data_IF_503039956769
#
_entry.id   IF_503039956769
#
_cell.length_a   1.000
_cell.length_b   1.000
_cell.length_c   1.000
_cell.angle_alpha   90.00
_cell.angle_beta   90.00
_cell.angle_gamma   90.00
#
_symmetry.space_group_name_H-M   'P 1'
#
loop_
_entity.id
_entity.type
_entity.pdbx_description
1 polymer ?
#
# COMPACT_ATOMS: atom_id res chain seq x y z
N UNK A 1 23.24 -7.99 41.26
CA UNK A 1 21.94 -9.28 40.25
C UNK A 1 22.85 -9.77 39.59
N UNK A 2 22.69 -11.58 39.25
CA UNK A 2 23.87 -11.54 38.05
C UNK A 2 22.81 -11.62 36.84
N UNK A 3 23.63 -9.86 36.17
CA UNK A 3 23.03 -9.67 35.06
C UNK A 3 23.74 -10.68 33.95
N UNK A 4 24.58 -11.13 33.88
CA UNK A 4 24.93 -12.36 33.19
C UNK A 4 24.28 -13.51 32.80
N UNK A 5 23.56 -13.96 34.25
CA UNK A 5 22.84 -15.23 34.43
C UNK A 5 21.14 -14.84 33.41
N UNK A 6 20.93 -13.45 33.70
CA UNK A 6 19.64 -12.81 33.18
C UNK A 6 19.40 -12.48 31.69
N UNK A 7 20.95 -12.09 31.28
CA UNK A 7 21.21 -11.84 30.14
C UNK A 7 21.24 -13.53 29.25
N UNK A 8 22.03 -14.17 29.44
CA UNK A 8 22.09 -15.52 28.82
C UNK A 8 20.80 -16.44 29.06
N UNK A 9 19.82 -15.77 30.10
CA UNK A 9 18.36 -16.59 29.94
C UNK A 9 17.46 -16.01 29.30
N UNK A 10 17.42 -14.54 29.03
CA UNK A 10 16.82 -13.60 27.58
C UNK A 10 17.57 -14.08 26.44
N UNK A 11 18.89 -14.92 26.23
CA UNK A 11 18.85 -14.71 24.90
C UNK A 11 18.38 -16.31 24.43
N UNK A 12 19.19 -17.12 25.55
CA UNK A 12 17.93 -19.09 25.22
C UNK A 12 16.35 -18.44 24.72
N UNK A 13 15.87 -17.90 25.88
CA UNK A 13 14.31 -17.45 25.35
C UNK A 13 14.17 -16.84 24.27
N UNK A 14 14.93 -15.96 23.81
CA UNK A 14 14.72 -15.11 22.31
C UNK A 14 15.15 -16.72 21.21
N UNK A 15 16.33 -16.98 21.61
CA UNK A 15 16.38 -18.62 19.83
C UNK A 15 15.30 -19.40 20.26
N UNK A 16 14.59 -19.54 21.44
CA UNK A 16 13.59 -19.96 21.54
C UNK A 16 12.18 -20.03 20.68
N UNK A 17 11.97 -18.78 20.58
CA UNK A 17 10.71 -17.96 19.89
C UNK A 17 11.02 -17.32 18.51
N UNK A 18 12.06 -16.67 18.33
CA UNK A 18 13.11 -16.56 16.59
C UNK A 18 13.27 -17.82 15.83
N UNK A 19 13.02 -18.33 14.86
CA UNK A 19 13.88 -19.44 14.06
C UNK A 19 15.30 -18.71 14.03
N UNK A 20 16.20 -19.48 13.68
CA UNK A 20 17.37 -19.46 13.18
C UNK A 20 17.92 -18.71 12.16
N UNK A 21 17.01 -18.34 11.09
CA UNK A 21 16.97 -17.06 10.27
C UNK A 21 16.39 -16.12 10.49
N UNK A 22 15.97 -15.71 11.39
CA UNK A 22 14.79 -14.66 12.45
C UNK A 22 16.21 -14.02 12.91
N UNK A 23 16.73 -14.68 14.51
CA UNK A 23 17.75 -14.42 15.19
C UNK A 23 19.21 -14.75 15.04
N UNK A 24 20.12 -13.77 14.81
CA UNK A 24 21.67 -14.36 14.97
C UNK A 24 22.38 -13.75 15.84
N UNK A 25 22.91 -14.42 17.14
CA UNK A 25 23.96 -13.80 18.02
C UNK A 25 25.18 -13.40 17.35
N UNK A 26 25.42 -12.11 17.54
CA UNK A 26 27.25 -11.66 17.21
C UNK A 26 27.95 -12.88 17.97
N UNK A 27 27.64 -11.83 19.29
CA UNK A 27 28.43 -12.14 20.42
C UNK A 27 27.43 -12.29 21.45
N UNK A 28 28.35 -13.60 22.19
CA UNK A 28 27.77 -14.17 23.32
C UNK A 28 28.08 -14.03 24.65
N UNK A 29 29.53 -13.96 24.05
CA UNK A 29 30.42 -13.15 25.47
C UNK A 29 29.89 -11.59 26.65
N UNK A 30 29.62 -12.53 27.52
CA UNK A 30 29.49 -11.30 28.62
C UNK A 30 31.06 -10.84 28.84
N UNK A 31 31.11 -9.26 29.26
CA UNK A 31 30.06 -8.30 28.85
C UNK A 31 30.19 -7.92 27.06
N UNK A 32 29.03 -7.06 27.11
CA UNK A 32 28.79 -6.55 25.64
C UNK A 32 28.05 -7.47 25.11
N UNK A 33 27.07 -7.93 25.19
CA UNK A 33 26.54 -8.98 24.18
C UNK A 33 25.73 -8.43 22.94
N UNK A 34 25.94 -9.02 21.81
CA UNK A 34 25.47 -8.17 20.32
C UNK A 34 24.57 -9.18 20.16
N UNK A 35 23.24 -8.84 19.81
CA UNK A 35 21.80 -9.70 19.03
C UNK A 35 21.67 -8.62 17.83
N UNK A 36 21.24 -9.75 16.71
CA UNK A 36 20.76 -9.18 15.63
C UNK A 36 19.82 -9.68 15.21
N UNK A 37 18.28 -9.10 15.02
CA UNK A 37 16.94 -9.83 14.59
C UNK A 37 16.81 -9.27 13.35
N UNK A 38 16.51 -10.39 11.93
CA UNK A 38 16.12 -9.95 11.20
C UNK A 38 14.73 -10.06 11.06
N UNK A 39 14.05 -8.92 10.46
CA UNK A 39 12.41 -9.13 10.56
C UNK A 39 12.21 -8.60 9.25
N UNK A 40 11.75 -10.17 8.53
CA UNK A 40 11.18 -9.83 6.87
C UNK A 40 9.23 -10.30 6.89
N UNK A 41 9.16 -9.60 6.01
CA UNK A 41 7.59 -9.89 5.93
C UNK A 41 7.45 -11.15 5.24
N UNK A 42 7.26 -12.00 6.05
CA UNK A 42 6.30 -13.26 5.76
C UNK A 42 4.76 -13.37 5.20
N UNK A 43 4.47 -12.34 4.25
CA UNK A 43 3.10 -12.49 3.68
C UNK A 43 3.25 -13.35 2.69
N UNK A 44 2.75 -14.69 2.66
CA UNK A 44 2.09 -15.60 1.45
C UNK A 44 1.08 -14.98 0.68
N UNK A 45 1.00 -13.68 1.00
CA UNK A 45 0.15 -12.92 -0.15
C UNK A 45 0.95 -11.65 -0.33
N UNK A 46 0.41 -12.07 -1.95
CA UNK A 46 0.96 -11.33 -3.40
C UNK A 46 0.78 -9.49 -2.72
N UNK A 47 1.51 -8.96 -1.92
CA UNK A 47 2.11 -7.86 -1.91
C UNK A 47 3.15 -7.15 -2.01
N UNK A 48 3.18 -6.71 -3.09
CA UNK A 48 4.80 -6.21 -3.88
C UNK A 48 5.95 -5.57 -2.98
N UNK A 49 5.60 -5.67 -1.67
CA UNK A 49 6.39 -5.07 -0.66
C UNK A 49 7.40 -5.82 0.28
N UNK A 50 8.02 -6.51 -0.29
CA UNK A 50 9.48 -7.06 0.72
C UNK A 50 9.82 -6.48 1.32
N UNK A 51 10.16 -6.35 2.81
CA UNK A 51 10.75 -5.81 3.25
C UNK A 51 11.77 -6.39 4.07
N UNK A 52 12.74 -6.10 4.33
CA UNK A 52 14.45 -7.16 5.05
C UNK A 52 14.35 -6.01 6.01
N UNK A 53 13.95 -5.64 7.54
CA UNK A 53 14.48 -4.41 8.27
C UNK A 53 15.31 -5.90 9.18
N UNK A 54 17.13 -5.14 9.73
CA UNK A 54 17.61 -5.32 10.48
C UNK A 54 17.70 -4.73 11.72
N UNK A 55 17.26 -5.56 13.00
CA UNK A 55 17.29 -4.53 14.19
C UNK A 55 19.19 -5.55 14.71
N UNK A 56 19.68 -4.58 15.27
CA UNK A 56 20.80 -4.69 15.70
C UNK A 56 20.66 -3.89 17.57
N UNK A 57 20.88 -5.08 18.26
CA UNK A 57 20.76 -4.99 19.89
C UNK A 57 22.29 -5.11 20.26
N UNK A 58 22.75 -4.12 21.20
CA UNK A 58 23.92 -4.40 21.81
C UNK A 58 23.30 -4.15 23.52
N UNK A 59 23.82 -5.38 23.82
CA UNK A 59 23.53 -5.35 25.69
C UNK A 59 24.76 -5.00 26.71
N UNK A 60 24.58 -3.87 27.69
CA UNK A 60 26.00 -3.42 28.26
C UNK A 60 25.67 -4.27 29.74
N UNK A 61 27.16 -4.21 29.89
CA UNK A 61 27.27 -4.69 31.33
C UNK A 61 26.32 -4.41 32.15
N UNK A 62 25.18 -3.36 32.44
CA UNK A 62 24.43 -3.04 33.54
C UNK A 62 22.96 -3.47 32.47
N UNK A 63 23.05 -4.14 31.74
CA UNK A 63 21.70 -4.52 31.22
C UNK A 63 20.84 -5.67 32.31
N UNK A 64 19.46 -5.54 32.70
CA UNK A 64 18.79 -4.42 31.77
C UNK A 64 18.22 -3.12 32.85
N UNK A 65 19.24 -2.98 33.75
CA UNK A 65 19.02 -1.37 34.79
C UNK A 65 19.41 -0.57 33.66
N UNK A 66 20.57 -0.63 32.32
CA UNK A 66 20.55 0.07 31.13
C UNK A 66 19.60 -0.10 29.64
N UNK A 67 19.35 0.63 29.11
CA UNK A 67 18.85 0.49 28.05
C UNK A 67 19.98 -0.03 26.88
N UNK A 68 19.55 -0.72 26.15
CA UNK A 68 20.27 -1.73 24.84
C UNK A 68 21.09 -0.67 23.88
N UNK A 69 22.13 -0.26 23.07
CA UNK A 69 22.09 0.73 21.77
C UNK A 69 21.31 -0.36 20.70
N UNK A 70 20.48 0.73 20.34
CA UNK A 70 19.58 -0.12 19.31
C UNK A 70 20.14 0.69 18.04
N UNK A 71 20.26 0.07 16.96
CA UNK A 71 20.67 0.30 15.65
C UNK A 71 19.83 -0.45 14.68
N UNK A 72 19.64 -0.21 13.51
CA UNK A 72 18.23 -0.27 12.55
C UNK A 72 18.84 -0.83 11.44
N UNK A 73 18.65 -1.14 10.08
CA UNK A 73 19.66 -1.46 8.78
C UNK A 73 18.57 -2.31 8.11
N UNK A 74 18.27 -1.50 7.26
CA UNK A 74 17.47 -2.16 5.98
C UNK A 74 16.38 -1.40 5.63
N UNK A 75 16.73 -0.35 6.15
CA UNK A 75 15.35 1.03 6.35
C UNK A 75 15.24 1.68 5.16
N UNK A 76 16.60 1.57 4.79
CA UNK A 76 16.41 3.04 3.62
C UNK A 76 15.13 3.40 2.89
N UNK A 77 15.06 1.91 1.82
CA UNK A 77 14.33 1.84 0.70
C UNK A 77 12.82 1.99 0.89
N UNK A 78 12.27 1.82 2.31
CA UNK A 78 11.17 2.05 2.85
C UNK A 78 11.17 3.16 3.97
N UNK A 79 11.75 3.77 4.57
CA UNK A 79 11.69 5.05 5.84
C UNK A 79 12.57 6.20 5.15
N UNK A 80 11.91 7.34 5.42
CA UNK A 80 12.46 8.89 5.17
C UNK A 80 13.62 8.42 6.43
N UNK A 81 14.85 9.15 6.52
CA UNK A 81 15.52 9.58 7.88
C UNK A 81 14.91 9.92 8.71
N UNK A 82 13.92 10.91 8.72
CA UNK A 82 13.08 11.33 9.83
C UNK A 82 12.40 10.35 10.47
N UNK A 83 11.88 9.49 9.87
CA UNK A 83 10.60 8.43 10.16
C UNK A 83 11.70 7.19 10.89
N UNK A 84 12.95 6.80 10.48
CA UNK A 84 13.90 6.29 11.11
C UNK A 84 14.31 6.63 12.77
N UNK A 85 14.62 7.70 12.24
CA UNK A 85 14.50 8.94 13.87
C UNK A 85 13.57 8.74 15.14
N UNK A 86 12.37 8.88 14.28
CA UNK A 86 10.76 8.50 15.18
C UNK A 86 10.98 7.45 15.86
N UNK A 87 11.18 6.19 14.80
CA UNK A 87 11.06 4.93 15.03
C UNK A 87 12.05 4.17 15.98
N UNK A 88 13.02 4.75 16.13
CA UNK A 88 14.46 4.50 17.26
C UNK A 88 13.81 5.05 18.40
N UNK A 89 13.06 6.52 18.39
CA UNK A 89 12.95 7.35 19.83
C UNK A 89 11.56 6.94 20.33
N UNK A 90 10.76 6.36 20.00
CA UNK A 90 9.43 5.14 19.86
C UNK A 90 10.15 4.05 21.12
N UNK A 91 11.31 2.88 19.92
CA UNK A 91 12.03 1.96 20.54
C UNK A 91 12.37 2.21 21.90
N UNK A 92 13.23 3.61 22.13
CA UNK A 92 14.38 4.35 23.17
C UNK A 92 12.47 4.13 24.67
N UNK A 93 11.68 4.59 24.07
CA UNK A 93 10.62 4.95 24.97
C UNK A 93 10.16 3.75 25.62
N UNK A 94 10.22 2.45 24.60
CA UNK A 94 9.32 1.48 25.07
C UNK A 94 10.58 0.71 25.78
N UNK A 95 12.07 0.85 25.57
CA UNK A 95 12.97 0.46 26.53
C UNK A 95 13.23 1.11 27.79
N UNK A 96 12.87 2.31 28.13
CA UNK A 96 12.98 2.98 29.33
C UNK A 96 11.63 3.02 30.38
N UNK A 97 10.37 2.30 29.85
CA UNK A 97 9.18 2.15 30.32
C UNK A 97 9.73 0.82 30.60
N UNK A 98 10.41 -0.23 30.72
CA UNK A 98 10.77 -1.57 30.72
C UNK A 98 12.01 -1.44 31.58
N UNK A 99 12.63 -0.88 32.20
CA UNK A 99 13.77 -1.03 32.73
C UNK A 99 14.39 -1.71 33.91
N UNK A 100 14.96 -2.53 34.21
CA UNK A 100 14.79 -3.39 35.42
C UNK A 100 14.09 -4.40 34.92
N UNK A 101 14.02 -4.95 33.51
CA UNK A 101 13.59 -6.20 33.37
C UNK A 101 13.99 -6.41 31.67
N UNK A 102 14.13 -7.55 31.58
CA UNK A 102 14.12 -8.20 30.07
C UNK A 102 13.76 -7.58 29.28
N UNK A 103 14.08 -6.92 28.38
CA UNK A 103 13.22 -5.85 27.44
C UNK A 103 13.99 -6.25 25.78
N UNK A 104 14.30 -7.05 25.41
CA UNK A 104 14.67 -7.19 24.34
C UNK A 104 13.60 -7.51 22.78
N UNK A 105 12.85 -8.45 23.61
CA UNK A 105 11.53 -8.86 23.28
C UNK A 105 10.69 -7.82 22.99
N UNK A 106 10.39 -7.00 23.69
CA UNK A 106 9.88 -5.62 23.84
C UNK A 106 9.97 -4.54 23.07
N UNK A 107 11.14 -4.53 22.32
CA UNK A 107 11.70 -4.14 21.51
C UNK A 107 11.57 -4.41 19.94
N UNK A 108 11.76 -5.41 20.16
CA UNK A 108 11.35 -6.59 18.88
C UNK A 108 10.17 -6.10 18.20
N UNK A 109 9.37 -6.28 19.33
CA UNK A 109 7.73 -6.28 18.77
C UNK A 109 7.25 -5.21 18.86
N UNK A 110 8.16 -3.98 19.67
CA UNK A 110 7.32 -2.46 19.18
C UNK A 110 7.91 -2.15 17.93
N UNK A 111 9.14 -3.07 17.37
CA UNK A 111 10.11 -2.33 15.51
C UNK A 111 8.67 -3.23 14.71
N UNK A 112 8.10 -4.46 15.23
CA UNK A 112 7.44 -4.53 14.23
C UNK A 112 5.81 -4.15 14.22
N UNK A 113 5.45 -3.82 14.91
CA UNK A 113 4.27 -2.99 15.42
C UNK A 113 4.17 -1.71 14.49
N UNK A 114 5.40 -0.86 14.50
CA UNK A 114 6.24 0.29 13.94
C UNK A 114 6.02 0.28 12.50
N UNK A 115 7.06 -1.49 12.17
CA UNK A 115 6.54 -1.42 10.34
C UNK A 115 5.30 -1.67 9.94
N UNK A 116 4.36 -2.67 10.63
CA UNK A 116 3.10 -3.23 10.38
C UNK A 116 2.37 -1.93 10.11
N UNK A 117 2.49 -0.60 11.18
CA UNK A 117 1.45 0.57 11.09
C UNK A 117 2.25 0.86 9.41
N UNK A 118 3.39 1.35 9.23
CA UNK A 118 3.81 2.07 8.02
C UNK A 118 3.83 1.03 6.75
N UNK A 119 3.32 0.47 6.91
CA UNK A 119 3.18 -1.04 5.52
C UNK A 119 1.60 -0.80 5.61
N UNK A 120 0.36 -0.66 6.39
CA UNK A 120 -0.99 -0.52 6.41
C UNK A 120 -1.06 1.13 5.85
N UNK A 121 -0.18 2.16 5.98
CA UNK A 121 -0.43 3.70 5.77
C UNK A 121 -0.15 3.58 4.02
N UNK A 122 0.79 2.80 3.93
CA UNK A 122 1.43 3.05 2.28
C UNK A 122 0.28 2.01 1.51
N UNK A 123 -0.13 0.72 2.22
CA UNK A 123 -1.25 0.10 1.41
C UNK A 123 -2.38 1.34 1.43
N UNK A 124 -3.12 1.68 2.13
CA UNK A 124 -4.08 2.41 1.94
C UNK A 124 -4.28 3.69 1.44
N UNK A 125 -2.87 4.40 1.08
CA UNK A 125 -2.44 4.89 0.56
C UNK A 125 -2.70 4.76 -1.16
N UNK A 126 -1.77 3.76 -1.76
CA UNK A 126 -2.07 3.13 -2.77
C UNK A 126 -3.99 2.49 -3.11
N UNK A 127 -4.43 2.11 -2.35
CA UNK A 127 -5.71 1.70 -2.46
C UNK A 127 -6.39 3.11 -2.79
N UNK A 128 -6.47 3.99 -2.05
CA UNK A 128 -6.90 5.28 -2.43
C UNK A 128 -6.96 6.24 -3.56
N UNK A 129 -5.88 5.86 -3.82
CA UNK A 129 -4.91 6.78 -4.98
C UNK A 129 -5.63 5.75 -6.64
N UNK A 130 -5.63 4.26 -6.21
CA UNK A 130 -6.56 3.33 -7.24
C UNK A 130 -7.91 3.69 -7.31
N UNK A 131 -8.66 4.31 -6.73
CA UNK A 131 -9.82 4.62 -6.07
C UNK A 131 -10.43 5.78 -6.82
N UNK A 132 -9.27 7.01 -6.66
CA UNK A 132 -9.40 7.90 -7.59
C UNK A 132 -9.26 7.97 -8.80
N UNK A 133 -8.20 7.31 -9.43
CA UNK A 133 -7.76 6.94 -11.08
C UNK A 133 -9.21 5.98 -11.48
N UNK A 134 -10.07 5.04 -10.92
CA UNK A 134 -11.00 4.56 -11.15
C UNK A 134 -11.79 5.39 -11.24
N UNK A 135 -12.13 6.60 -9.87
CA UNK A 135 -13.62 7.33 -10.28
C UNK A 135 -13.52 8.71 -11.69
N UNK A 136 -11.49 8.54 -11.49
CA UNK A 136 -11.78 9.38 -12.65
C UNK A 136 -11.63 9.21 -14.20
N UNK A 137 -11.45 7.60 -14.42
CA UNK A 137 -12.02 6.99 -15.37
C UNK A 137 -13.49 6.77 -15.59
N UNK A 138 -13.82 6.68 -14.34
CA UNK A 138 -15.55 5.64 -14.45
C UNK A 138 -16.36 7.44 -14.72
N UNK A 139 -15.78 8.86 -14.27
CA UNK A 139 -16.06 9.98 -14.62
C UNK A 139 -16.01 10.52 -16.10
N UNK A 140 -14.84 10.45 -16.88
CA UNK A 140 -14.81 10.30 -17.95
C UNK A 140 -15.48 9.42 -19.18
N UNK A 141 -15.54 8.19 -18.87
CA UNK A 141 -17.16 7.06 -19.24
C UNK A 141 -18.20 7.80 -18.66
N UNK A 142 -18.79 8.21 -18.07
CA UNK A 142 -19.90 8.87 -18.10
C UNK A 142 -20.45 9.96 -18.91
N UNK A 143 -19.33 10.59 -19.32
CA UNK A 143 -19.43 12.29 -19.75
C UNK A 143 -19.48 11.48 -21.36
N UNK A 144 -19.06 10.09 -21.89
CA UNK A 144 -19.24 9.92 -22.94
C UNK A 144 -19.98 9.18 -23.13
N UNK A 145 -20.80 8.70 -22.48
CA UNK A 145 -22.15 7.95 -21.68
C UNK A 145 -23.62 8.72 -21.81
N UNK A 146 -23.07 10.15 -21.95
CA UNK A 146 -24.39 11.01 -21.72
C UNK A 146 -24.87 11.33 -23.26
N UNK A 147 -25.57 10.36 -23.82
CA UNK A 147 -26.37 10.09 -25.00
C UNK A 147 -27.12 11.75 -25.29
N UNK A 148 -26.79 11.91 -26.56
CA UNK A 148 -27.45 13.28 -26.73
C UNK A 148 -28.91 13.84 -26.97
N UNK A 149 -29.07 14.60 -25.44
CA UNK A 149 -29.76 15.05 -24.96
C UNK A 149 -30.97 15.60 -26.12
N UNK A 150 -32.24 14.60 -26.72
CA UNK A 150 -33.22 15.28 -27.91
C UNK A 150 -33.91 16.14 -27.09
N UNK A 151 -33.19 18.03 -26.81
CA UNK A 151 -34.37 18.82 -26.74
C UNK A 151 -34.80 19.16 -27.61
N UNK A 152 -36.28 20.17 -27.29
CA UNK A 152 -37.00 20.12 -28.69
C UNK A 152 -36.28 21.20 -29.93
N UNK A 153 -35.37 21.91 -29.62
CA UNK A 153 -34.63 22.46 -30.05
C UNK A 153 -33.78 21.56 -31.27
N UNK A 154 -32.77 20.36 -30.62
CA UNK A 154 -32.30 19.56 -31.65
C UNK A 154 -33.43 18.69 -32.22
N UNK A 155 -34.58 18.44 -30.94
CA UNK A 155 -36.01 17.26 -32.37
C UNK A 155 -36.15 18.81 -33.63
N UNK A 156 -36.02 19.61 -33.27
CA UNK A 156 -36.78 20.66 -34.88
C UNK A 156 -35.86 20.22 -35.57
N UNK A 157 -34.21 20.22 -35.25
CA UNK A 157 -33.29 20.58 -36.35
C UNK A 157 -33.58 19.28 -37.07
N UNK A 158 -33.43 18.28 -36.21
CA UNK A 158 -33.39 16.53 -36.60
C UNK A 158 -34.86 16.48 -37.76
N UNK A 159 -36.04 16.60 -37.24
CA UNK A 159 -37.29 16.69 -37.88
C UNK A 159 -37.00 17.84 -39.33
N UNK A 160 -36.72 18.68 -38.94
CA UNK A 160 -36.62 19.45 -40.16
C UNK A 160 -35.50 18.78 -41.08
N UNK A 161 -34.88 18.08 -40.84
CA UNK A 161 -33.64 17.12 -41.78
C UNK A 161 -34.58 16.33 -42.40
N UNK A 162 -34.98 15.43 -41.91
CA UNK A 162 -35.85 14.39 -42.04
C UNK A 162 -37.23 14.76 -42.38
N UNK A 163 -37.99 15.52 -42.63
CA UNK A 163 -38.97 16.57 -43.35
C UNK A 163 -38.29 16.76 -44.80
N UNK A 164 -36.84 17.04 -44.88
CA UNK A 164 -36.44 17.61 -46.13
C UNK A 164 -36.06 16.06 -46.81
N UNK A 165 -35.31 15.16 -46.47
CA UNK A 165 -34.89 13.61 -46.90
C UNK A 165 -36.49 13.46 -47.55
N UNK A 166 -37.23 12.85 -46.91
CA UNK A 166 -39.01 12.49 -46.91
C UNK A 166 -39.65 13.10 -47.74
N UNK A 167 -39.48 14.69 -48.10
CA UNK A 167 -39.84 15.39 -49.55
C UNK A 167 -39.35 15.24 -50.63
N UNK A 168 -38.02 15.22 -50.66
CA UNK A 168 -37.22 14.56 -51.73
C UNK A 168 -37.33 13.29 -52.43
N UNK A 169 -37.31 12.37 -51.53
CA UNK A 169 -37.60 10.96 -51.48
C UNK A 169 -39.40 10.92 -52.39
N UNK A 170 -40.37 11.61 -51.93
CA UNK A 170 -41.51 11.56 -52.33
C UNK A 170 -41.38 12.01 -53.85
N UNK A 171 -40.91 13.37 -53.87
CA UNK A 171 -40.32 13.96 -55.26
C UNK A 171 -39.86 12.84 -55.94
N UNK A 172 -38.72 12.19 -55.81
CA UNK A 172 -38.23 10.95 -56.43
C UNK A 172 -39.31 10.08 -57.38
N UNK A 173 -39.85 9.55 -56.12
CA UNK A 173 -40.86 8.85 -56.36
C UNK A 173 -42.16 9.41 -57.21
N UNK A 174 -42.35 10.20 -56.98
CA UNK A 174 -43.61 10.76 -58.10
C UNK A 174 -42.69 11.10 -59.21
N UNK A 175 -41.60 11.67 -59.17
CA UNK A 175 -41.29 11.25 -61.20
C UNK A 175 -41.12 10.41 -61.53
N UNK A 176 -40.57 8.78 -60.84
CA UNK A 176 -40.73 8.13 -61.23
C UNK A 176 -41.88 7.36 -61.35
N UNK A 177 -43.41 7.95 -60.54
CA UNK A 177 -44.02 7.17 -61.14
C UNK A 177 -44.53 7.92 -62.42
N UNK A 178 -44.72 9.27 -62.67
CA UNK A 178 -44.81 9.94 -63.64
C UNK A 178 -44.32 9.42 -64.80
N UNK A 179 -43.05 9.28 -64.58
CA UNK A 179 -42.17 8.66 -65.89
C UNK A 179 -42.68 7.05 -66.41
N UNK A 180 -42.85 5.91 -65.51
CA UNK A 180 -43.50 4.95 -65.30
C UNK A 180 -44.97 5.39 -66.19
N UNK A 181 -45.96 6.09 -65.55
CA UNK A 181 -46.55 6.26 -65.97
C UNK A 181 -47.02 6.67 -67.54
N UNK A 182 -45.52 7.19 -68.23
CA UNK A 182 -45.13 7.61 -69.36
C UNK A 182 -45.08 6.50 -70.55
N UNK A 183 -44.46 5.68 -69.87
CA UNK A 183 -43.34 4.94 -70.61
C UNK A 183 -44.08 3.48 -70.51
N UNK A 184 -45.22 3.31 -69.83
CA UNK A 184 -46.10 1.99 -69.36
C UNK A 184 -47.40 2.41 -69.68
N UNK A 185 -47.95 2.87 -70.21
CA UNK A 185 -49.67 3.03 -70.33
C UNK A 185 -50.65 2.08 -70.55
N UNK A 186 -51.18 1.39 -69.44
CA UNK A 186 -52.14 0.09 -69.53
C UNK A 186 -53.34 0.60 -70.88
#
# INVERSE_FOLDING_TARGET
MDYKEQQNQEIEALQAIYQEDELEVICDKYPNISIRVNLKSNQENECESDFDVVLVLELPENYPDVIPRISIEGIDDLFSSERIEQTVEVLKNEATNNLGMVMVFSIVSALQDEIGNLLDEKKKEFEKKVEEEKEKVEAVSRKKFEGTVVTPETFRAWKEMFDKERRALMEKKEKVRVIISIYFPV
#
